data_IF_516400291554
#
_entry.id   IF_516400291554
#
_cell.length_a   1.000
_cell.length_b   1.000
_cell.length_c   1.000
_cell.angle_alpha   90.00
_cell.angle_beta   90.00
_cell.angle_gamma   90.00
#
_symmetry.space_group_name_H-M   'P 1'
#
loop_
_entity.id
_entity.type
_entity.pdbx_description
1 polymer ?
#
# COMPACT_ATOMS: atom_id res chain seq x y z
N UNK A 1 -16.96 -30.37 19.00
CA UNK A 1 -17.06 -29.66 17.74
C UNK A 1 -18.19 -28.04 18.33
N UNK A 2 -17.17 -27.51 18.24
CA UNK A 2 -18.09 -26.14 19.04
C UNK A 2 -18.64 -25.35 18.17
N UNK A 3 -20.18 -25.48 18.28
CA UNK A 3 -20.86 -24.64 17.18
C UNK A 3 -20.68 -23.10 16.38
N UNK A 4 -20.45 -23.34 15.51
CA UNK A 4 -19.81 -21.93 14.86
C UNK A 4 -20.99 -20.70 15.40
N UNK A 5 -22.60 -21.02 15.32
CA UNK A 5 -23.47 -20.01 15.64
C UNK A 5 -23.04 -19.30 17.07
N UNK A 6 -21.96 -20.36 18.35
CA UNK A 6 -22.18 -19.76 19.57
C UNK A 6 -20.85 -19.21 19.52
N UNK A 7 -19.61 -19.25 18.62
CA UNK A 7 -18.75 -18.73 18.65
C UNK A 7 -18.58 -16.86 18.68
N UNK A 8 -17.64 -16.15 19.11
CA UNK A 8 -17.60 -14.93 19.09
C UNK A 8 -17.40 -14.48 17.76
N UNK A 9 -17.66 -13.59 17.51
CA UNK A 9 -17.61 -12.95 15.86
C UNK A 9 -16.19 -12.44 16.15
N UNK A 10 -15.56 -12.01 16.90
CA UNK A 10 -13.75 -12.12 16.75
C UNK A 10 -12.78 -13.46 16.55
N UNK A 11 -13.75 -14.99 16.57
CA UNK A 11 -12.76 -15.81 16.33
C UNK A 11 -13.75 -16.30 14.68
N UNK A 12 -14.62 -16.00 14.20
CA UNK A 12 -14.99 -16.68 13.27
C UNK A 12 -15.01 -15.78 12.24
N UNK A 13 -14.91 -14.13 12.18
CA UNK A 13 -14.54 -13.09 11.42
C UNK A 13 -13.04 -12.96 10.83
N UNK A 14 -12.44 -13.68 11.96
CA UNK A 14 -11.11 -13.79 11.65
C UNK A 14 -10.45 -15.23 10.84
N UNK A 15 -11.28 -15.78 11.00
CA UNK A 15 -10.91 -17.10 9.84
C UNK A 15 -11.39 -17.79 8.98
N UNK A 16 -12.75 -16.98 8.79
CA UNK A 16 -13.65 -16.89 7.72
C UNK A 16 -13.52 -15.48 6.96
N UNK A 17 -13.90 -15.16 5.61
CA UNK A 17 -13.67 -13.87 4.70
C UNK A 17 -14.97 -14.51 3.77
N UNK A 18 -15.78 -13.26 3.40
CA UNK A 18 -16.14 -13.53 2.22
C UNK A 18 -16.24 -12.30 1.06
N UNK A 19 -16.28 -12.42 0.14
CA UNK A 19 -15.92 -11.90 -1.24
C UNK A 19 -16.99 -11.93 -1.83
N UNK A 20 -17.88 -10.35 -1.65
CA UNK A 20 -19.04 -10.05 -2.13
C UNK A 20 -18.75 -9.62 -3.79
N UNK A 21 -19.41 -9.39 -4.60
CA UNK A 21 -19.76 -8.58 -5.87
C UNK A 21 -19.88 -7.31 -5.63
N UNK A 22 -20.41 -6.92 -3.97
CA UNK A 22 -20.39 -5.49 -4.00
C UNK A 22 -18.92 -5.20 -3.06
N UNK A 23 -18.20 -4.52 -4.03
CA UNK A 23 -17.10 -4.41 -3.39
C UNK A 23 -16.79 -3.12 -2.55
N UNK A 24 -16.73 -3.25 -1.16
CA UNK A 24 -16.42 -1.86 -0.33
C UNK A 24 -15.04 -1.47 -0.65
N UNK A 25 -14.54 -0.42 -0.81
CA UNK A 25 -13.07 0.78 -0.79
C UNK A 25 -13.34 1.55 -0.18
N UNK A 26 -12.43 1.65 0.51
CA UNK A 26 -12.02 2.98 1.47
C UNK A 26 -11.39 3.58 0.74
N UNK A 27 -11.93 5.02 1.10
CA UNK A 27 -11.14 6.76 0.33
C UNK A 27 -9.69 6.41 1.13
N UNK A 28 -8.82 5.47 0.87
CA UNK A 28 -7.45 5.39 1.24
C UNK A 28 -6.74 4.91 0.02
N UNK A 29 -5.56 4.56 0.17
CA UNK A 29 -4.56 3.92 -0.40
C UNK A 29 -4.82 2.99 -1.10
N UNK A 30 -4.36 2.21 -2.47
CA UNK A 30 -4.22 0.95 -2.46
C UNK A 30 -3.86 0.17 -1.36
N UNK A 31 -2.61 0.27 -1.26
CA UNK A 31 -2.03 -0.41 0.30
C UNK A 31 -2.78 -0.78 1.16
N UNK A 32 -3.68 0.83 1.82
CA UNK A 32 -4.54 0.59 2.97
C UNK A 32 -5.87 -0.46 2.51
N UNK A 33 -6.67 -0.53 1.37
CA UNK A 33 -7.45 -1.54 1.13
C UNK A 33 -6.85 -2.47 1.06
N UNK A 34 -5.87 -2.95 0.37
CA UNK A 34 -5.53 -4.22 0.41
C UNK A 34 -4.96 -5.23 1.72
N UNK A 35 -4.81 -4.16 2.56
CA UNK A 35 -4.02 -4.68 4.04
C UNK A 35 -5.02 -3.97 5.25
N UNK A 36 -6.66 -4.05 4.57
CA UNK A 36 -7.58 -4.00 5.41
C UNK A 36 -7.91 -5.07 6.06
N UNK A 37 -8.36 -5.92 6.05
CA UNK A 37 -8.33 -7.54 6.94
C UNK A 37 -7.14 -7.76 7.42
N UNK A 38 -5.86 -7.36 7.47
CA UNK A 38 -4.95 -7.60 8.62
C UNK A 38 -5.39 -6.64 10.18
N UNK A 39 -5.78 -5.80 9.43
CA UNK A 39 -6.02 -4.59 10.59
C UNK A 39 -7.06 -5.09 11.99
N UNK A 40 -6.95 -6.06 12.41
CA UNK A 40 -8.10 -6.02 13.97
C UNK A 40 -7.38 -6.22 15.42
N UNK A 41 -6.23 -5.73 15.75
CA UNK A 41 -5.97 -5.44 16.83
C UNK A 41 -4.10 -4.49 16.33
N UNK A 42 -4.00 -3.79 17.73
CA UNK A 42 -3.07 -3.23 17.70
C UNK A 42 -1.89 -4.00 18.62
N UNK A 43 -0.79 -4.12 17.44
CA UNK A 43 0.59 -4.89 17.75
C UNK A 43 1.28 -4.45 18.17
N UNK A 44 1.94 -2.96 18.13
CA UNK A 44 2.92 -2.82 18.89
C UNK A 44 2.78 -1.28 19.70
N UNK A 45 3.09 -1.60 20.44
CA UNK A 45 3.21 -0.02 21.75
C UNK A 45 3.91 1.52 21.21
N UNK A 46 3.38 2.62 21.10
CA UNK A 46 3.99 3.61 20.90
C UNK A 46 4.44 4.35 21.74
N UNK A 47 5.56 4.37 21.99
CA UNK A 47 6.48 5.27 22.79
C UNK A 47 5.89 6.93 23.39
N UNK A 48 5.58 7.19 23.94
CA UNK A 48 5.61 8.39 24.04
C UNK A 48 5.97 9.24 25.12
N UNK A 49 6.71 10.39 25.44
CA UNK A 49 7.53 11.45 25.95
C UNK A 49 7.08 12.65 26.67
N UNK A 50 7.71 12.71 27.51
CA UNK A 50 7.07 14.59 28.27
C UNK A 50 5.52 14.58 28.33
N UNK A 51 5.15 15.96 28.00
CA UNK A 51 4.03 16.15 28.06
C UNK A 51 2.72 15.02 27.51
N UNK A 52 3.33 14.52 26.04
CA UNK A 52 2.53 13.52 25.61
C UNK A 52 2.50 12.45 26.06
N UNK A 53 2.97 12.01 26.96
CA UNK A 53 2.83 10.78 27.71
C UNK A 53 1.86 11.12 28.78
N UNK A 54 2.28 11.95 29.69
CA UNK A 54 0.78 12.49 30.30
C UNK A 54 -0.84 12.73 30.01
N UNK A 55 -0.34 13.45 28.63
CA UNK A 55 -1.80 13.27 27.85
C UNK A 55 -2.60 12.13 27.51
N UNK A 56 -1.18 11.08 26.89
CA UNK A 56 -1.34 9.76 26.84
C UNK A 56 -1.91 8.78 27.58
N UNK A 57 -1.74 9.24 28.95
CA UNK A 57 -2.25 8.33 30.14
C UNK A 57 -3.18 8.93 31.00
N UNK A 58 -3.71 10.34 30.47
CA UNK A 58 -5.07 10.89 30.59
C UNK A 58 -6.27 10.44 30.01
N UNK A 59 -5.69 10.08 28.27
CA UNK A 59 -6.79 9.61 27.76
C UNK A 59 -6.93 8.50 27.77
N UNK A 60 -5.67 7.45 28.02
CA UNK A 60 -6.46 6.44 28.60
C UNK A 60 -6.83 5.86 29.20
N UNK A 61 -7.19 6.92 30.92
CA UNK A 61 -7.72 6.94 32.26
C UNK A 61 -9.35 7.69 31.68
N UNK A 62 -9.60 8.31 31.31
CA UNK A 62 -11.10 8.87 30.60
C UNK A 62 -11.39 7.70 29.83
N UNK A 63 -10.81 7.22 29.00
CA UNK A 63 -11.52 6.10 27.68
C UNK A 63 -12.08 4.86 28.76
N UNK A 64 -11.30 4.11 30.01
CA UNK A 64 -11.55 3.54 30.77
C UNK A 64 -12.94 3.86 31.59
N UNK A 65 -12.84 4.86 32.15
CA UNK A 65 -13.79 5.42 32.85
C UNK A 65 -15.27 5.85 32.28
N UNK A 66 -15.08 6.12 31.18
CA UNK A 66 -16.37 6.27 30.07
C UNK A 66 -16.59 5.33 29.47
N UNK A 67 -16.16 3.81 29.62
CA UNK A 67 -16.35 2.04 28.81
C UNK A 67 -15.95 2.01 27.49
N UNK A 68 -14.76 3.65 27.22
CA UNK A 68 -14.45 3.55 25.89
C UNK A 68 -13.39 2.32 25.81
N UNK A 69 -12.65 2.12 24.33
CA UNK A 69 -11.67 1.05 23.92
C UNK A 69 -10.71 2.29 24.45
N UNK A 70 -9.20 1.38 25.40
CA UNK A 70 -8.64 2.23 25.19
C UNK A 70 -7.01 1.78 24.27
N UNK A 71 -7.63 1.10 23.42
CA UNK A 71 -6.13 0.70 22.27
C UNK A 71 -5.94 2.38 21.97
N UNK A 72 -4.59 2.46 21.50
CA UNK A 72 -4.12 3.34 20.66
C UNK A 72 -4.05 3.50 19.31
N UNK A 73 -5.12 4.64 18.62
CA UNK A 73 -4.70 4.40 17.53
C UNK A 73 -3.49 4.25 16.56
N UNK A 74 -2.37 5.51 17.03
CA UNK A 74 -1.07 5.04 16.53
C UNK A 74 -0.27 3.74 16.30
N UNK A 75 -0.95 3.15 17.05
CA UNK A 75 0.15 1.51 17.34
C UNK A 75 -0.24 0.87 15.73
N UNK A 76 0.45 0.35 15.61
CA UNK A 76 0.95 -0.27 13.83
C UNK A 76 -0.59 -1.55 14.36
N UNK A 77 -1.64 -1.59 13.55
CA UNK A 77 -2.52 -2.71 13.01
C UNK A 77 -2.73 -3.33 12.55
N UNK A 78 -1.41 -3.29 11.56
CA UNK A 78 -0.99 -4.68 10.37
C UNK A 78 -0.52 -6.01 11.11
N UNK A 79 -1.28 -7.41 10.77
CA UNK A 79 -0.77 -8.37 11.02
C UNK A 79 0.25 -8.45 10.34
N UNK A 80 1.72 -8.46 10.02
CA UNK A 80 2.49 -8.89 9.04
C UNK A 80 2.92 -10.43 9.60
N UNK A 81 2.20 -11.18 10.96
CA UNK A 81 2.61 -12.44 10.88
C UNK A 81 1.82 -13.52 9.81
N UNK A 82 0.48 -13.00 10.36
CA UNK A 82 -0.54 -13.55 9.06
C UNK A 82 -0.40 -13.47 7.81
N UNK A 83 0.16 -12.26 7.27
CA UNK A 83 0.87 -12.13 5.93
C UNK A 83 1.77 -13.12 5.62
N UNK A 84 2.40 -13.85 6.68
CA UNK A 84 4.01 -14.41 6.67
C UNK A 84 4.76 -13.51 6.40
N UNK A 85 4.99 -12.53 6.88
CA UNK A 85 5.66 -11.25 6.95
C UNK A 85 6.13 -10.89 8.25
N UNK A 86 7.79 -10.22 8.87
CA UNK A 86 8.28 -10.05 9.72
C UNK A 86 7.88 -8.48 10.01
N UNK A 87 7.25 -7.67 9.35
CA UNK A 87 7.57 -6.43 9.42
C UNK A 87 7.42 -5.39 7.99
N UNK A 88 7.05 -4.39 8.39
CA UNK A 88 6.79 -3.82 6.47
C UNK A 88 7.42 -3.87 5.76
N UNK A 89 8.92 -4.18 5.90
CA UNK A 89 9.99 -4.14 4.79
C UNK A 89 9.99 -5.10 4.14
N UNK A 90 9.68 -6.18 4.33
CA UNK A 90 8.92 -8.13 3.67
C UNK A 90 7.43 -7.92 3.44
N UNK A 91 6.63 -6.97 3.73
CA UNK A 91 5.46 -7.43 3.50
C UNK A 91 5.26 -7.38 1.83
N UNK A 92 5.94 -6.22 1.41
CA UNK A 92 5.41 -6.20 -0.02
C UNK A 92 5.69 -7.23 -0.88
N UNK A 93 6.59 -8.43 -0.68
CA UNK A 93 6.88 -9.62 -1.52
C UNK A 93 5.38 -10.39 -0.99
N UNK A 94 5.28 -10.64 0.29
CA UNK A 94 3.70 -10.96 0.96
C UNK A 94 2.47 -10.79 -0.44
N UNK A 95 2.62 -9.29 0.04
CA UNK A 95 1.76 -8.92 -1.15
C UNK A 95 1.51 -8.94 -2.61
N UNK A 96 2.86 -9.32 -3.28
CA UNK A 96 3.06 -9.60 -4.25
C UNK A 96 2.76 -10.83 -4.84
N UNK A 97 2.88 -11.95 -3.79
CA UNK A 97 2.44 -13.08 -4.62
C UNK A 97 1.03 -13.55 -4.16
N UNK A 98 0.71 -13.06 -3.54
CA UNK A 98 -0.92 -12.51 -3.61
C UNK A 98 -1.78 -12.55 -4.55
N UNK A 99 -1.26 -11.20 -5.38
CA UNK A 99 -1.45 -10.52 -6.21
C UNK A 99 -0.71 -11.21 -7.95
N UNK A 100 0.23 -11.95 -7.43
CA UNK A 100 0.35 -12.74 -8.93
C UNK A 100 -0.67 -14.24 -8.84
N UNK A 101 -0.99 -14.70 -7.37
CA UNK A 101 -1.78 -15.90 -7.33
C UNK A 101 -3.15 -15.25 -7.52
N UNK A 102 -3.65 -14.22 -7.51
CA UNK A 102 -4.85 -13.89 -8.11
C UNK A 102 -5.28 -13.26 -9.42
N UNK A 103 -3.65 -12.95 -10.16
CA UNK A 103 -3.79 -12.54 -11.56
C UNK A 103 -3.97 -10.96 -11.57
N UNK A 104 -3.57 -10.38 -10.64
CA UNK A 104 -4.24 -9.20 -10.60
C UNK A 104 -2.78 -8.03 -10.60
N UNK A 105 -1.72 -8.76 -10.71
CA UNK A 105 -0.16 -8.08 -10.62
C UNK A 105 -0.04 -7.50 -11.77
N UNK A 106 -0.75 -7.67 -12.89
CA UNK A 106 -0.31 -6.82 -14.51
C UNK A 106 -1.70 -5.67 -14.20
N UNK A 107 -2.66 -5.84 -13.90
CA UNK A 107 -3.85 -5.24 -13.52
C UNK A 107 -3.25 -3.55 -12.52
N UNK A 108 -2.55 -4.06 -11.24
CA UNK A 108 -1.69 -3.03 -10.15
C UNK A 108 -0.34 -2.42 -11.13
N UNK A 109 -0.05 -2.89 -12.33
CA UNK A 109 1.16 -2.40 -12.50
C UNK A 109 0.35 -1.42 -13.82
N UNK A 110 -0.44 -1.76 -14.22
CA UNK A 110 -1.43 -0.60 -15.33
C UNK A 110 -1.54 0.55 -14.66
N UNK A 111 -2.40 0.15 -13.59
CA UNK A 111 -3.00 1.20 -12.48
C UNK A 111 -1.97 1.60 -12.03
N UNK A 112 -0.63 1.54 -11.32
CA UNK A 112 0.53 2.18 -10.97
C UNK A 112 1.11 3.16 -12.42
N UNK A 113 0.79 2.53 -13.81
CA UNK A 113 1.86 3.35 -14.80
C UNK A 113 0.63 4.94 -14.99
N UNK A 114 -0.73 4.38 -14.97
CA UNK A 114 -1.21 5.27 -15.26
C UNK A 114 -1.77 6.50 -13.91
N UNK A 115 -1.16 6.08 -12.61
CA UNK A 115 -1.54 7.05 -12.09
C UNK A 115 -0.56 7.94 -11.41
N UNK A 116 -0.71 9.41 -11.22
CA UNK A 116 0.34 10.74 -11.10
C UNK A 116 1.13 10.24 -9.79
N UNK A 117 2.54 10.73 -10.04
CA UNK A 117 3.79 10.70 -8.71
C UNK A 117 3.97 11.83 -8.83
N UNK A 118 4.10 12.29 -7.36
CA UNK A 118 4.87 13.30 -6.78
C UNK A 118 6.21 13.16 -6.80
N UNK A 119 6.54 13.40 -8.31
CA UNK A 119 8.04 13.72 -8.48
C UNK A 119 9.42 14.74 -7.64
N UNK A 120 8.70 15.34 -6.90
CA UNK A 120 9.64 16.26 -5.49
C UNK A 120 9.24 15.31 -4.27
N UNK A 121 8.54 14.35 -4.12
CA UNK A 121 8.85 13.14 -2.74
C UNK A 121 9.71 11.86 -3.36
N UNK A 122 9.38 11.50 -4.58
CA UNK A 122 9.85 10.95 -5.23
C UNK A 122 11.46 10.66 -6.46
N UNK A 123 12.48 11.63 -6.01
CA UNK A 123 13.04 12.42 -6.62
C UNK A 123 14.08 11.50 -7.20
N UNK A 124 14.47 9.81 -6.57
CA UNK A 124 15.00 8.74 -7.37
C UNK A 124 14.24 8.27 -8.44
N UNK A 125 12.61 8.28 -8.31
CA UNK A 125 11.73 7.71 -9.48
C UNK A 125 12.23 8.98 -10.57
N UNK A 126 12.02 10.09 -10.46
CA UNK A 126 12.49 10.83 -12.07
C UNK A 126 13.44 10.59 -12.47
N UNK A 127 14.34 10.75 -11.80
CA UNK A 127 16.13 10.27 -12.14
C UNK A 127 16.07 8.81 -12.55
N UNK A 128 15.77 8.14 -12.07
CA UNK A 128 15.03 6.56 -12.97
C UNK A 128 14.03 6.47 -13.99
N UNK A 129 13.62 7.85 -14.30
CA UNK A 129 12.88 7.56 -15.69
C UNK A 129 13.78 8.67 -16.45
N UNK A 130 14.16 9.62 -16.30
CA UNK A 130 15.30 10.20 -16.90
C UNK A 130 16.45 8.96 -17.54
N UNK A 131 17.00 8.41 -16.36
CA UNK A 131 17.68 7.39 -17.24
C UNK A 131 17.60 5.98 -17.81
N UNK A 132 16.13 5.76 -18.13
CA UNK A 132 15.27 4.95 -18.56
C UNK A 132 14.94 5.00 -19.91
N UNK A 133 14.35 6.78 -20.17
CA UNK A 133 14.47 7.45 -21.45
C UNK A 133 15.98 7.17 -22.00
N UNK A 134 16.64 7.96 -21.55
CA UNK A 134 18.28 7.57 -22.12
C UNK A 134 18.46 6.15 -22.73
N UNK A 135 18.26 5.55 -21.88
CA UNK A 135 18.66 4.01 -22.00
C UNK A 135 17.89 3.31 -23.54
N UNK A 136 16.43 3.41 -23.01
CA UNK A 136 15.47 3.23 -24.30
C UNK A 136 15.98 4.21 -25.80
N UNK A 137 16.24 5.50 -25.74
CA UNK A 137 16.80 6.34 -26.92
C UNK A 137 18.39 5.59 -27.67
N UNK A 138 19.42 5.06 -26.76
CA UNK A 138 20.47 4.61 -27.26
C UNK A 138 19.75 2.68 -27.65
N UNK A 139 19.16 2.04 -26.92
CA UNK A 139 18.52 0.57 -28.00
C UNK A 139 18.24 0.91 -28.89
N UNK A 140 17.02 1.63 -28.98
CA UNK A 140 16.79 2.06 -30.54
C UNK A 140 17.71 2.37 -31.96
N UNK A 141 18.85 3.05 -31.46
CA UNK A 141 19.38 3.38 -32.25
C UNK A 141 20.22 2.41 -32.59
N UNK A 142 20.54 1.41 -31.38
CA UNK A 142 21.09 0.38 -31.93
C UNK A 142 20.41 -0.86 -33.01
N UNK A 143 19.17 -1.02 -32.82
CA UNK A 143 18.74 -1.63 -33.37
C UNK A 143 17.71 -1.01 -34.39
N UNK A 144 18.45 0.16 -35.08
CA UNK A 144 18.01 0.92 -36.36
C UNK A 144 16.59 1.25 -36.18
N UNK A 145 15.96 1.25 -35.27
CA UNK A 145 14.79 1.50 -34.86
C UNK A 145 14.58 3.11 -34.18
N UNK A 146 15.28 4.38 -34.53
CA UNK A 146 15.38 5.34 -34.42
C UNK A 146 14.26 6.35 -35.06
N UNK A 147 13.75 5.96 -35.98
CA UNK A 147 12.56 6.23 -37.18
C UNK A 147 11.35 6.00 -36.07
N UNK A 148 11.06 5.43 -35.20
CA UNK A 148 9.76 4.77 -34.60
C UNK A 148 9.02 6.20 -33.65
N UNK A 149 10.32 6.51 -32.64
CA UNK A 149 9.86 7.15 -31.94
C UNK A 149 10.94 8.68 -32.18
N UNK A 150 9.67 9.47 -32.34
CA UNK A 150 10.22 10.96 -32.27
C UNK A 150 10.73 11.66 -30.33
N UNK A 151 12.16 11.80 -30.20
CA UNK A 151 12.44 11.78 -29.22
C UNK A 151 12.24 13.40 -29.07
N UNK A 152 11.52 13.88 -27.27
CA UNK A 152 11.41 15.26 -26.67
C UNK A 152 13.03 15.59 -26.58
N UNK A 153 12.52 17.01 -27.88
CA UNK A 153 13.73 18.57 -27.96
C UNK A 153 13.40 19.22 -27.83
N UNK A 154 14.00 20.14 -26.89
CA UNK A 154 13.62 21.37 -26.11
C UNK A 154 13.74 22.77 -27.32
N UNK A 155 12.69 23.31 -27.64
CA UNK A 155 12.69 24.19 -29.14
C UNK A 155 12.85 23.63 -30.15
N UNK A 156 12.61 21.93 -30.70
CA UNK A 156 12.00 21.70 -31.79
C UNK A 156 10.81 21.36 -31.77
N UNK A 157 10.23 21.47 -32.95
CA UNK A 157 8.42 20.70 -33.44
C UNK A 157 8.72 19.20 -33.83
N UNK A 158 8.00 18.73 -32.76
CA UNK A 158 7.39 17.59 -33.30
C UNK A 158 6.65 17.37 -34.56
N UNK A 159 7.11 16.90 -35.75
CA UNK A 159 6.41 16.89 -36.99
C UNK A 159 4.98 15.45 -37.12
N UNK A 160 5.38 14.78 -36.35
CA UNK A 160 4.40 13.56 -35.98
C UNK A 160 3.30 13.96 -35.15
N UNK A 161 3.06 15.08 -34.48
CA UNK A 161 2.32 15.22 -33.78
C UNK A 161 0.98 16.06 -34.03
N UNK A 162 0.96 15.70 -35.59
CA UNK A 162 -0.33 16.53 -36.22
C UNK A 162 -1.90 15.89 -36.01
#
# INVERSE_FOLDING_TARGET
ADDLLELPEAVTGRRMSYASSDVFLFHASLRDNLLYGLKHAPLTSVPYEGAAADQQRWNVHEARRSGNSDLDIRSDWIDYASAGATGPHDLFEAVRRVLDAVLLSRDILDLGLRSSADLTRHTELARRIVELRAALRTRLEQEGLSGLVVPFEPGAYNKEAS
#
